data_IF_754515262438
#
_entry.id   IF_754515262438
#
_cell.length_a   1.000
_cell.length_b   1.000
_cell.length_c   1.000
_cell.angle_alpha   90.00
_cell.angle_beta   90.00
_cell.angle_gamma   90.00
#
_symmetry.space_group_name_H-M   'P 1'
#
loop_
_entity.id
_entity.type
_entity.pdbx_description
1 polymer ?
#
# COMPACT_ATOMS: atom_id res chain seq x y z
N UNK A 1 6.96 35.87 17.26
CA UNK A 1 7.74 34.73 17.45
C UNK A 1 8.80 35.51 17.09
N UNK A 2 9.89 34.14 18.20
CA UNK A 2 11.28 34.76 17.72
C UNK A 2 11.96 34.29 16.41
N UNK A 3 12.57 34.86 15.22
CA UNK A 3 12.92 34.46 13.94
C UNK A 3 14.39 33.52 14.50
N UNK A 4 15.07 33.45 15.75
CA UNK A 4 16.81 33.29 16.04
C UNK A 4 16.40 31.40 15.06
N UNK A 5 16.03 30.47 15.55
CA UNK A 5 15.74 29.11 14.73
C UNK A 5 15.46 28.74 13.27
N UNK A 6 14.45 30.18 12.75
CA UNK A 6 13.93 29.89 11.84
C UNK A 6 14.46 28.98 10.96
N UNK A 7 15.57 29.20 10.40
CA UNK A 7 16.19 28.37 9.21
C UNK A 7 16.48 26.57 9.76
N UNK A 8 17.26 26.87 11.00
CA UNK A 8 16.89 24.77 11.53
C UNK A 8 15.84 24.65 11.45
N UNK A 9 14.44 25.41 12.13
CA UNK A 9 13.02 24.55 11.92
C UNK A 9 12.84 24.16 10.09
N UNK A 10 12.86 25.22 9.31
CA UNK A 10 12.71 24.75 8.15
C UNK A 10 13.33 23.76 7.21
N UNK A 11 15.03 23.96 7.58
CA UNK A 11 15.70 22.79 7.49
C UNK A 11 15.57 21.22 7.53
N UNK A 12 15.22 21.45 9.15
CA UNK A 12 15.37 19.98 9.50
C UNK A 12 14.00 19.72 10.52
N UNK A 13 13.13 20.52 10.45
CA UNK A 13 11.10 20.10 11.30
C UNK A 13 10.77 20.41 10.57
N UNK A 14 10.15 21.02 9.48
CA UNK A 14 8.81 20.96 8.92
C UNK A 14 9.70 20.51 7.21
N UNK A 15 9.73 19.78 6.95
CA UNK A 15 10.03 18.67 5.76
C UNK A 15 8.26 19.03 5.09
N UNK A 16 8.63 20.13 3.76
CA UNK A 16 7.55 20.55 3.03
C UNK A 16 6.73 18.78 2.80
N UNK A 17 7.10 17.65 2.46
CA UNK A 17 6.36 16.68 2.58
C UNK A 17 5.48 16.21 3.97
N UNK A 18 5.89 16.40 4.74
CA UNK A 18 5.37 16.19 6.06
C UNK A 18 4.12 17.34 6.77
N UNK A 19 3.96 18.53 5.90
CA UNK A 19 3.30 19.34 5.92
C UNK A 19 1.68 19.13 4.61
N UNK A 20 2.51 18.64 3.60
CA UNK A 20 1.32 18.11 2.89
C UNK A 20 0.60 17.15 2.94
N UNK A 21 1.23 15.81 3.48
CA UNK A 21 0.87 15.02 4.04
C UNK A 21 -0.59 14.72 5.13
N UNK A 22 0.45 15.65 6.45
CA UNK A 22 -1.38 16.87 7.05
C UNK A 22 -2.28 17.14 6.64
N UNK A 23 -1.74 18.11 5.71
CA UNK A 23 -2.69 18.85 4.73
C UNK A 23 -3.58 18.40 4.12
N UNK A 24 -3.40 16.88 3.74
CA UNK A 24 -4.29 16.17 2.49
C UNK A 24 -4.92 15.59 3.42
N UNK A 25 -4.48 15.58 4.48
CA UNK A 25 -5.41 14.68 6.04
C UNK A 25 -6.74 15.30 6.51
N UNK A 26 -6.16 16.61 6.31
CA UNK A 26 -7.16 17.80 6.65
C UNK A 26 -8.11 18.09 5.81
N UNK A 27 -7.57 17.80 4.34
CA UNK A 27 -8.65 17.57 3.34
C UNK A 27 -9.65 16.83 3.17
N UNK A 28 -9.48 15.62 3.24
CA UNK A 28 -10.31 14.51 3.35
C UNK A 28 -10.95 13.72 4.22
N UNK A 29 -10.40 14.36 6.04
CA UNK A 29 -11.29 13.72 7.10
C UNK A 29 -12.50 15.21 7.26
N UNK A 30 -12.93 16.61 7.19
CA UNK A 30 -13.96 17.22 7.04
C UNK A 30 -14.90 16.81 5.81
N UNK A 31 -13.98 16.65 4.74
CA UNK A 31 -14.54 16.37 3.19
C UNK A 31 -15.54 15.23 3.66
N UNK A 32 -14.73 14.15 4.41
CA UNK A 32 -15.82 12.78 4.45
C UNK A 32 -16.85 12.87 5.98
N UNK A 33 -16.42 13.56 6.41
CA UNK A 33 -17.46 14.35 7.70
C UNK A 33 -18.72 14.79 7.18
N UNK A 34 -18.62 15.72 6.27
CA UNK A 34 -19.27 16.79 5.73
C UNK A 34 -20.36 15.98 4.63
N UNK A 35 -19.92 15.30 3.90
CA UNK A 35 -20.68 14.20 2.82
C UNK A 35 -21.26 12.55 3.99
N UNK A 36 -20.45 12.84 5.04
CA UNK A 36 -21.52 11.66 5.73
C UNK A 36 -23.06 12.20 6.11
N UNK A 37 -22.89 13.19 6.09
CA UNK A 37 -24.91 13.76 6.49
C UNK A 37 -25.45 13.91 5.35
N UNK A 38 -26.65 14.04 5.53
CA UNK A 38 -27.45 14.07 4.09
C UNK A 38 -27.14 15.25 3.35
N UNK A 39 -26.98 16.42 4.27
CA UNK A 39 -26.86 17.77 3.72
C UNK A 39 -25.59 17.72 2.76
N UNK A 40 -24.57 17.04 2.90
CA UNK A 40 -23.14 16.75 2.37
C UNK A 40 -23.50 16.19 0.85
N UNK A 41 -23.83 14.78 1.50
CA UNK A 41 -24.25 13.71 0.24
C UNK A 41 -25.57 13.84 -0.86
N UNK A 42 -26.16 14.97 -0.53
CA UNK A 42 -26.40 15.15 -1.99
C UNK A 42 -26.23 15.67 -2.89
N UNK A 43 -25.15 15.95 -2.52
CA UNK A 43 -24.14 16.61 -4.16
C UNK A 43 -23.01 15.53 -4.27
N UNK A 44 -23.06 14.72 -4.54
CA UNK A 44 -22.29 13.81 -5.03
C UNK A 44 -23.07 12.55 -5.35
N UNK A 45 -22.65 11.95 -6.96
CA UNK A 45 -23.14 10.49 -7.00
C UNK A 45 -22.74 9.74 -6.01
N UNK A 46 -23.27 8.26 -6.39
CA UNK A 46 -22.55 7.33 -5.20
C UNK A 46 -21.19 6.95 -5.76
N UNK A 47 -20.48 6.91 -6.80
CA UNK A 47 -19.37 6.74 -7.31
C UNK A 47 -18.49 7.66 -6.79
N UNK A 48 -18.85 9.09 -6.77
CA UNK A 48 -17.89 9.69 -5.89
C UNK A 48 -17.78 9.85 -4.64
N UNK A 49 -19.18 9.63 -4.12
CA UNK A 49 -18.89 9.41 -2.52
C UNK A 49 -17.97 8.40 -2.39
N UNK A 50 -18.35 6.80 -2.94
CA UNK A 50 -17.68 5.61 -2.36
C UNK A 50 -16.18 6.40 -2.91
N UNK A 51 -15.82 6.73 -3.77
CA UNK A 51 -14.05 7.18 -4.45
C UNK A 51 -13.90 7.96 -3.16
N UNK A 52 -14.24 9.08 -3.32
CA UNK A 52 -13.75 10.26 -1.64
C UNK A 52 -13.86 9.15 0.16
N UNK A 53 -14.85 8.47 0.28
CA UNK A 53 -14.44 7.76 1.33
C UNK A 53 -13.72 6.43 1.45
N UNK A 54 -13.50 5.66 0.35
CA UNK A 54 -12.26 4.92 0.08
C UNK A 54 -11.15 5.83 -0.23
N UNK A 55 -10.59 6.73 -0.63
CA UNK A 55 -9.59 7.68 -0.77
C UNK A 55 -9.36 7.83 0.45
N UNK A 56 -9.85 8.46 0.84
CA UNK A 56 -9.85 9.43 2.42
C UNK A 56 -9.22 7.83 3.13
N UNK A 57 -10.11 7.17 3.52
CA UNK A 57 -10.08 6.34 4.76
C UNK A 57 -8.54 5.41 4.38
N UNK A 58 -7.97 5.18 3.21
CA UNK A 58 -6.72 4.40 3.02
C UNK A 58 -5.53 5.61 2.87
N UNK A 59 -6.04 7.10 2.71
CA UNK A 59 -4.85 8.06 3.23
C UNK A 59 -4.73 8.22 4.48
N UNK A 60 -6.23 8.19 5.18
CA UNK A 60 -5.77 8.20 7.02
C UNK A 60 -5.40 6.84 7.49
N UNK A 61 -5.74 5.99 6.83
CA UNK A 61 -4.62 4.80 7.46
C UNK A 61 -3.02 4.29 7.05
N UNK A 62 -3.17 5.16 6.00
CA UNK A 62 -1.32 5.21 5.59
C UNK A 62 -0.86 5.94 6.49
N UNK A 63 -0.85 6.92 7.02
CA UNK A 63 -0.33 7.83 7.95
C UNK A 63 0.16 6.98 8.92
N UNK A 64 -0.88 6.58 9.92
CA UNK A 64 -0.90 6.06 11.35
C UNK A 64 0.28 4.70 11.24
N UNK A 65 0.14 3.95 9.99
CA UNK A 65 0.79 2.81 10.18
C UNK A 65 2.04 3.00 9.21
N UNK A 66 2.74 3.90 8.35
CA UNK A 66 3.72 4.26 8.27
C UNK A 66 4.36 4.83 9.56
N UNK A 67 3.89 5.63 10.51
CA UNK A 67 4.79 6.41 11.76
C UNK A 67 5.06 4.86 12.22
N UNK A 68 4.38 3.95 12.30
CA UNK A 68 4.99 2.68 13.57
C UNK A 68 5.85 1.92 12.54
N UNK A 69 5.68 1.79 10.82
CA UNK A 69 6.37 1.35 10.35
C UNK A 69 8.21 1.63 10.28
N UNK A 70 8.27 3.08 10.06
CA UNK A 70 8.90 3.96 10.77
C UNK A 70 9.82 3.81 11.83
N UNK A 71 9.25 3.85 13.10
CA UNK A 71 9.74 3.49 14.47
C UNK A 71 10.36 1.95 14.40
N UNK A 72 9.92 1.01 14.05
CA UNK A 72 10.13 -0.42 13.80
C UNK A 72 11.46 -0.74 12.72
N UNK A 73 11.40 0.41 11.72
CA UNK A 73 12.63 -0.20 10.94
C UNK A 73 13.22 1.22 10.94
N UNK A 74 13.22 2.27 11.56
CA UNK A 74 14.29 3.56 10.76
C UNK A 74 15.46 3.95 12.51
N UNK A 75 13.83 4.16 13.25
CA UNK A 75 14.07 4.87 14.98
C UNK A 75 15.06 4.15 15.51
N UNK A 76 15.28 2.68 15.20
CA UNK A 76 16.08 1.61 16.45
C UNK A 76 15.90 1.72 17.66
N UNK A 77 15.21 2.56 18.54
CA UNK A 77 14.36 2.10 20.09
C UNK A 77 12.70 2.10 20.06
N UNK A 78 12.25 0.99 19.52
CA UNK A 78 11.19 0.74 18.89
C UNK A 78 10.21 0.12 20.47
N UNK A 79 9.06 1.11 21.25
CA UNK A 79 8.44 0.88 22.25
C UNK A 79 7.17 -0.44 21.99
N UNK A 80 7.14 -1.00 22.93
CA UNK A 80 6.04 -2.22 22.63
C UNK A 80 4.69 -1.84 22.10
N UNK A 81 4.54 -1.01 22.06
CA UNK A 81 3.41 -0.42 21.88
C UNK A 81 3.93 -0.05 20.13
N UNK A 82 4.66 0.06 19.55
CA UNK A 82 4.69 0.56 17.97
C UNK A 82 4.77 -0.93 17.19
N UNK A 83 5.01 -2.03 17.96
CA UNK A 83 4.88 -3.56 17.23
C UNK A 83 3.56 -3.82 17.08
N UNK A 84 2.93 -3.30 18.47
CA UNK A 84 1.23 -3.92 18.49
C UNK A 84 0.62 -3.10 17.09
N UNK A 85 0.90 -2.08 16.93
CA UNK A 85 0.20 -0.99 16.09
C UNK A 85 0.44 -1.25 14.94
N UNK A 86 2.02 -1.71 14.49
CA UNK A 86 2.54 -2.04 13.52
C UNK A 86 1.67 -3.54 12.72
N UNK A 87 1.75 -4.36 13.39
CA UNK A 87 0.94 -5.68 13.46
C UNK A 87 -0.14 -5.41 13.09
N UNK A 88 -1.25 -5.01 14.12
CA UNK A 88 -2.50 -4.75 13.54
C UNK A 88 -2.52 -4.06 12.52
N UNK A 89 -2.08 -2.97 12.31
CA UNK A 89 -2.06 -2.40 10.70
C UNK A 89 -1.65 -3.37 9.85
N UNK A 90 -0.52 -3.97 9.92
CA UNK A 90 -0.42 -5.18 8.52
C UNK A 90 -1.09 -6.10 8.57
N UNK A 91 -2.12 -6.55 9.28
CA UNK A 91 -2.53 -7.62 9.48
C UNK A 91 -3.81 -7.42 9.04
N UNK A 92 -4.35 -5.79 9.08
CA UNK A 92 -5.36 -5.28 8.54
C UNK A 92 -5.40 -5.36 7.06
N UNK A 93 -4.31 -4.78 6.28
CA UNK A 93 -4.21 -4.89 5.14
C UNK A 93 -4.03 -6.02 4.65
N UNK A 94 -3.34 -7.21 4.77
CA UNK A 94 -3.22 -8.38 4.25
C UNK A 94 -4.12 -8.92 4.28
N UNK A 95 -4.98 -8.82 5.42
CA UNK A 95 -6.36 -9.66 5.23
C UNK A 95 -7.19 -9.09 4.07
N UNK A 96 -7.32 -7.66 3.86
CA UNK A 96 -7.98 -7.05 3.05
C UNK A 96 -7.47 -7.70 1.40
N UNK A 97 -6.25 -7.94 1.16
CA UNK A 97 -5.39 -8.31 0.12
C UNK A 97 -5.92 -9.62 -0.12
N UNK A 98 -6.09 -10.91 0.92
CA UNK A 98 -6.44 -12.09 0.96
C UNK A 98 -8.17 -11.80 0.78
N UNK A 99 -8.91 -11.06 1.21
CA UNK A 99 -10.25 -11.16 0.86
C UNK A 99 -10.47 -10.71 -0.50
N UNK A 100 -9.49 -9.85 -0.99
CA UNK A 100 -9.48 -9.78 -2.60
C UNK A 100 -8.83 -10.75 -3.48
N UNK A 101 -7.84 -11.79 -2.72
CA UNK A 101 -7.16 -12.85 -3.19
C UNK A 101 -8.96 -14.34 -3.70
N UNK A 102 -9.25 -14.01 -2.45
CA UNK A 102 -10.42 -15.08 -2.42
C UNK A 102 -11.45 -14.60 -3.76
N UNK A 103 -12.27 -13.25 -3.93
CA UNK A 103 -13.17 -13.01 -4.64
C UNK A 103 -12.46 -13.38 -6.07
N UNK A 104 -11.04 -13.30 -6.38
CA UNK A 104 -10.85 -13.35 -7.65
C UNK A 104 -10.62 -14.99 -7.95
N UNK A 105 -10.64 -15.79 -7.15
CA UNK A 105 -10.42 -17.35 -6.94
C UNK A 105 -12.06 -17.33 -7.32
N UNK A 106 -12.40 -17.42 -6.60
CA UNK A 106 -14.30 -17.32 -6.61
C UNK A 106 -15.22 -16.63 -8.03
N UNK A 107 -14.32 -15.97 -8.82
CA UNK A 107 -14.47 -15.29 -10.24
C UNK A 107 -14.39 -16.22 -10.94
N UNK A 108 -12.86 -16.83 -10.87
CA UNK A 108 -12.07 -17.77 -11.77
C UNK A 108 -13.35 -19.29 -11.25
N UNK A 109 -13.82 -19.61 -10.41
CA UNK A 109 -14.03 -21.22 -10.15
C UNK A 109 -15.38 -20.84 -11.07
N UNK A 110 -15.94 -19.71 -11.19
CA UNK A 110 -17.38 -19.71 -11.91
C UNK A 110 -16.92 -19.64 -13.40
N UNK A 111 -15.95 -19.47 -14.05
CA UNK A 111 -15.31 -19.73 -15.36
C UNK A 111 -14.18 -20.95 -15.29
N UNK A 112 -14.18 -21.84 -14.76
CA UNK A 112 -12.96 -22.67 -14.68
C UNK A 112 -13.28 -23.95 -15.95
N UNK A 113 -14.15 -23.57 -16.60
CA UNK A 113 -14.09 -24.36 -17.85
C UNK A 113 -13.12 -23.54 -18.82
N UNK A 114 -12.98 -22.59 -18.72
CA UNK A 114 -12.20 -21.90 -19.84
C UNK A 114 -11.05 -21.37 -19.42
N UNK A 115 -10.80 -20.98 -17.90
CA UNK A 115 -10.12 -20.45 -17.82
C UNK A 115 -8.92 -21.22 -16.67
N UNK A 116 -7.88 -21.22 -16.35
CA UNK A 116 -7.09 -21.79 -15.48
C UNK A 116 -5.82 -20.80 -15.00
N UNK A 117 -5.21 -20.97 -13.60
CA UNK A 117 -4.42 -20.09 -13.26
C UNK A 117 -3.12 -21.37 -13.39
N UNK A 118 -2.13 -21.32 -14.40
CA UNK A 118 -0.96 -22.06 -14.07
C UNK A 118 -0.31 -22.34 -13.24
N UNK A 119 0.19 -23.80 -12.68
CA UNK A 119 0.84 -24.24 -11.58
C UNK A 119 1.95 -23.19 -10.88
N UNK A 120 3.14 -22.84 -12.46
CA UNK A 120 3.82 -22.40 -12.47
C UNK A 120 3.29 -20.99 -11.65
N UNK A 121 2.68 -20.46 -12.06
CA UNK A 121 1.97 -18.69 -11.46
C UNK A 121 1.71 -18.58 -10.04
N UNK A 122 0.73 -19.83 -10.02
CA UNK A 122 0.39 -19.99 -8.76
C UNK A 122 1.47 -20.53 -7.81
N UNK A 123 2.34 -21.10 -8.00
CA UNK A 123 3.73 -21.33 -6.99
C UNK A 123 4.84 -20.11 -6.92
N UNK A 124 5.01 -18.97 -8.23
CA UNK A 124 5.33 -18.54 -8.18
C UNK A 124 4.90 -16.88 -7.36
N UNK A 125 3.30 -16.92 -7.30
CA UNK A 125 2.70 -16.13 -6.48
C UNK A 125 2.36 -16.69 -5.20
N UNK A 126 2.74 -17.54 -4.46
CA UNK A 126 2.63 -18.27 -3.40
C UNK A 126 4.09 -17.60 -3.30
N UNK A 127 5.31 -17.97 -3.45
CA UNK A 127 6.38 -17.47 -3.42
C UNK A 127 6.81 -16.07 -2.97
N UNK A 128 5.92 -15.32 -3.65
CA UNK A 128 6.21 -13.80 -3.38
C UNK A 128 5.64 -13.62 -2.66
N UNK A 129 4.46 -13.77 -2.13
CA UNK A 129 3.13 -13.82 -0.88
C UNK A 129 4.76 -14.11 0.17
N UNK A 130 4.98 -15.26 0.71
CA UNK A 130 5.69 -15.54 1.14
C UNK A 130 7.06 -14.77 1.85
N UNK A 131 7.60 -14.29 0.50
CA UNK A 131 8.37 -13.19 0.43
C UNK A 131 7.75 -11.87 1.00
N UNK A 132 6.96 -11.81 0.66
CA UNK A 132 6.53 -10.22 1.40
C UNK A 132 6.43 -10.04 2.95
N UNK A 133 6.02 -11.30 3.17
CA UNK A 133 5.55 -11.57 4.90
C UNK A 133 6.58 -11.88 5.10
N UNK A 134 7.62 -12.51 4.78
CA UNK A 134 9.45 -12.48 5.19
C UNK A 134 9.40 -10.95 5.49
N UNK A 135 9.62 -10.01 4.65
CA UNK A 135 10.14 -9.09 4.07
C UNK A 135 9.81 -7.69 5.23
N UNK A 136 8.45 -8.19 5.35
CA UNK A 136 7.53 -7.12 6.44
C UNK A 136 8.33 -7.13 8.01
N UNK A 137 8.70 -8.37 8.39
CA UNK A 137 9.39 -8.56 9.55
C UNK A 137 10.49 -7.86 9.73
N UNK A 138 11.29 -7.97 8.68
CA UNK A 138 12.94 -7.17 8.33
C UNK A 138 13.34 -6.08 8.40
N UNK A 139 12.67 -4.89 8.37
CA UNK A 139 12.52 -3.82 7.12
C UNK A 139 13.85 -2.98 7.69
N UNK A 140 14.02 -2.91 9.56
CA UNK A 140 15.28 -2.41 9.99
C UNK A 140 16.60 -3.31 8.57
N UNK A 141 16.51 -4.17 8.23
CA UNK A 141 17.56 -4.61 7.97
C UNK A 141 18.00 -4.75 6.01
N UNK A 142 16.99 -4.13 5.55
CA UNK A 142 16.85 -2.88 3.83
C UNK A 142 16.25 -1.92 3.98
N UNK A 143 15.87 -1.44 4.94
CA UNK A 143 15.67 0.09 4.75
C UNK A 143 16.70 0.80 3.58
N UNK A 144 17.78 1.07 4.28
CA UNK A 144 18.87 1.79 4.44
C UNK A 144 19.09 1.23 2.75
N UNK A 145 19.14 0.22 2.29
CA UNK A 145 19.53 0.00 1.26
C UNK A 145 18.36 0.21 0.17
N UNK A 146 17.19 -0.29 0.17
CA UNK A 146 16.06 0.22 -0.42
C UNK A 146 15.60 1.75 -0.56
N UNK A 147 16.04 2.44 0.60
CA UNK A 147 15.74 3.98 0.19
C UNK A 147 17.04 4.58 -0.66
N UNK A 148 18.63 4.15 -0.35
CA UNK A 148 19.64 4.74 -1.30
C UNK A 148 19.75 3.90 -2.26
N UNK A 149 18.87 2.77 -2.99
CA UNK A 149 18.32 2.61 -4.38
C UNK A 149 17.45 3.22 -4.89
N UNK A 150 16.30 3.59 -4.63
CA UNK A 150 14.87 4.41 -5.02
C UNK A 150 15.46 5.55 -5.09
N UNK A 151 15.98 6.03 -4.30
CA UNK A 151 16.65 7.55 -4.42
C UNK A 151 17.71 8.32 -4.70
N UNK A 152 18.42 7.01 -5.77
CA UNK A 152 20.05 6.88 -6.12
C UNK A 152 19.35 8.01 -7.67
N UNK A 153 18.53 8.26 -8.26
CA UNK A 153 18.05 8.81 -9.59
C UNK A 153 17.67 10.22 -8.36
N UNK A 154 18.12 11.45 -9.20
CA UNK A 154 17.87 12.98 -8.93
C UNK A 154 16.38 13.01 -8.77
N UNK A 155 15.88 12.89 -9.72
CA UNK A 155 14.20 13.00 -9.87
C UNK A 155 13.77 12.16 -8.34
N UNK A 156 13.74 10.94 -8.56
CA UNK A 156 13.38 10.03 -7.38
C UNK A 156 13.84 10.83 -5.77
N UNK A 157 14.87 11.47 -5.50
CA UNK A 157 15.47 12.28 -4.69
C UNK A 157 14.50 13.39 -4.64
N UNK A 158 14.36 14.16 -5.34
CA UNK A 158 13.69 15.31 -5.36
C UNK A 158 12.00 14.93 -4.53
N UNK A 159 11.54 14.10 -5.24
CA UNK A 159 10.06 13.42 -5.04
C UNK A 159 10.21 12.91 -3.14
N UNK A 160 10.95 13.39 -2.68
CA UNK A 160 11.33 12.77 -0.74
C UNK A 160 11.01 14.36 -0.52
N UNK A 161 11.10 14.91 -0.88
CA UNK A 161 10.39 16.58 -0.54
C UNK A 161 8.93 17.12 -0.84
N UNK A 162 8.27 16.14 -1.89
CA UNK A 162 7.30 16.83 -2.44
C UNK A 162 6.06 16.10 -2.00
N UNK A 163 6.93 14.48 -2.11
CA UNK A 163 5.80 13.35 -2.87
C UNK A 163 5.20 12.40 -1.53
N UNK A 164 3.86 13.12 -0.29
CA UNK A 164 3.90 12.00 0.71
C UNK A 164 4.04 10.65 0.69
N UNK A 165 4.89 9.83 1.64
CA UNK A 165 5.33 8.66 2.06
C UNK A 165 6.08 8.32 0.97
N UNK A 166 6.42 9.02 -0.45
CA UNK A 166 7.86 8.40 -0.95
C UNK A 166 9.09 8.01 -0.34
N UNK A 167 9.54 7.12 -0.86
CA UNK A 167 9.12 6.08 -1.82
C UNK A 167 8.77 5.16 -1.70
N UNK A 168 7.42 4.97 -0.49
CA UNK A 168 6.55 4.22 -0.32
C UNK A 168 7.06 2.48 0.65
N UNK A 169 8.26 2.66 1.33
CA UNK A 169 8.81 2.16 2.11
C UNK A 169 7.86 1.08 3.10
N UNK A 170 7.40 1.63 3.45
CA UNK A 170 6.52 1.79 4.61
C UNK A 170 5.51 -0.01 4.05
N UNK A 171 4.55 0.35 2.44
CA UNK A 171 4.17 -0.49 2.13
C UNK A 171 4.47 -1.52 0.86
N UNK A 172 6.04 -1.49 0.54
CA UNK A 172 6.56 -2.51 -0.04
C UNK A 172 5.98 -3.52 -0.11
N UNK A 173 5.87 -4.45 1.31
CA UNK A 173 5.53 -5.46 1.75
C UNK A 173 4.51 -5.81 1.25
N UNK A 174 3.39 -5.03 2.07
CA UNK A 174 2.03 -5.13 0.89
C UNK A 174 1.88 -5.20 -0.27
N UNK A 175 2.80 -4.61 -1.21
CA UNK A 175 2.68 -4.36 -2.62
C UNK A 175 3.42 -5.50 -2.71
N UNK A 176 4.19 -6.51 -2.55
CA UNK A 176 4.69 -7.84 -2.90
C UNK A 176 3.34 -8.36 -2.61
N UNK A 177 3.14 -8.95 -1.32
CA UNK A 177 2.06 -9.40 -0.99
C UNK A 177 0.52 -9.21 -2.51
N UNK A 178 0.08 -8.16 -2.44
CA UNK A 178 -0.37 -7.79 -3.49
C UNK A 178 -0.25 -8.61 -4.90
N UNK A 179 0.79 -8.32 -5.19
CA UNK A 179 1.33 -9.10 -6.34
C UNK A 179 1.48 -10.39 -6.37
N UNK A 180 1.70 -10.95 -5.11
CA UNK A 180 2.06 -12.44 -5.22
C UNK A 180 0.85 -13.43 -5.32
N UNK A 181 -0.49 -12.15 -4.78
CA UNK A 181 -1.91 -12.45 -4.73
C UNK A 181 -2.52 -12.26 -6.10
N UNK A 182 -2.17 -11.58 -6.81
CA UNK A 182 -2.38 -11.27 -8.42
C UNK A 182 -1.81 -12.55 -8.90
N UNK A 183 -0.51 -12.53 -9.12
CA UNK A 183 0.00 -13.80 -9.85
C UNK A 183 -0.70 -15.28 -9.92
N UNK A 184 -1.09 -15.40 -8.21
CA UNK A 184 -1.51 -16.52 -7.19
C UNK A 184 -2.86 -17.05 -8.26
N UNK A 185 -3.75 -15.84 -8.46
CA UNK A 185 -5.01 -15.79 -9.07
C UNK A 185 -4.96 -15.00 -10.10
N UNK A 186 -4.20 -15.37 -11.25
CA UNK A 186 -4.08 -14.80 -12.50
C UNK A 186 -4.25 -15.94 -13.41
N UNK A 187 -5.85 -15.61 -14.17
CA UNK A 187 -6.69 -16.62 -14.85
C UNK A 187 -5.87 -16.52 -16.44
N UNK A 188 -5.71 -18.15 -16.66
CA UNK A 188 -5.17 -17.75 -18.57
C UNK A 188 -5.90 -18.84 -19.07
N UNK A 189 -6.40 -18.09 -20.26
CA UNK A 189 -7.57 -18.72 -20.97
C UNK A 189 -6.75 -20.54 -21.30
N UNK A 190 -7.41 -21.59 -21.60
CA UNK A 190 -6.99 -22.85 -22.08
C UNK A 190 -7.08 -22.95 -23.49
N UNK A 191 -6.24 -22.86 -23.72
CA UNK A 191 -5.67 -23.35 -25.15
C UNK A 191 -6.20 -24.48 -25.70
N UNK A 192 -7.81 -24.08 -26.63
CA UNK A 192 -8.38 -25.21 -26.98
C UNK A 192 -7.74 -25.90 -28.09
N UNK A 193 -7.73 -26.96 -27.90
CA UNK A 193 -6.49 -28.17 -28.75
C UNK A 193 -5.82 -27.94 -29.63
N UNK A 194 -4.78 -27.93 -30.43
CA UNK A 194 -4.12 -28.23 -31.29
C UNK A 194 -5.27 -29.60 -31.81
N UNK A 195 -5.91 -29.91 -33.19
CA UNK A 195 -6.23 -30.82 -33.27
C UNK A 195 -5.27 -31.40 -34.10
N UNK A 196 -4.80 -32.20 -33.73
CA UNK A 196 -3.97 -33.18 -34.19
C UNK A 196 -4.29 -33.67 -36.15
N UNK A 197 -3.77 -33.33 -36.53
CA UNK A 197 -4.35 -33.68 -38.48
C UNK A 197 -3.80 -35.18 -38.30
N UNK A 198 -4.80 -36.11 -38.16
CA UNK A 198 -4.18 -37.62 -38.55
C UNK A 198 -4.56 -37.89 -40.29
N UNK A 199 -3.59 -38.03 -40.70
CA UNK A 199 -2.96 -38.25 -41.67
C UNK A 199 -2.69 -39.65 -42.16
#
# INVERSE_FOLDING_TARGET
MSYFFRDYYFENVYLFRDELEGSIGYIFLPAMVVTSFHFGRKHLSAKQWKLLHKSGIYFLWAYPFSTYWWSLSYYQNPVPLDYVYYWCGFLAFAVRIAAWGKQRRQAMDRNATESSTPLALKALGSAIIVLGLVWSAYGLYWQERVTGFLTTPEWSADLVLWLPFWPFEPFLSLFIIGLGTMLATMAVPKVAGLKTIET
#
